data_IF_335126477082
#
_entry.id   IF_335126477082
#
_cell.length_a   1.000
_cell.length_b   1.000
_cell.length_c   1.000
_cell.angle_alpha   90.00
_cell.angle_beta   90.00
_cell.angle_gamma   90.00
#
_symmetry.space_group_name_H-M   'P 1'
#
loop_
_entity.id
_entity.type
_entity.pdbx_description
1 polymer ?
#
# COMPACT_ATOMS: atom_id res chain seq x y z
N UNK A 1 -33.88 -26.89 31.76
CA UNK A 1 -32.87 -26.30 30.56
C UNK A 1 -32.65 -27.33 29.28
N UNK A 2 -33.27 -27.29 28.28
CA UNK A 2 -32.90 -28.24 27.33
C UNK A 2 -31.03 -28.25 26.51
N UNK A 3 -30.93 -29.25 27.80
CA UNK A 3 -29.44 -29.64 27.27
C UNK A 3 -28.94 -29.97 26.06
N UNK A 4 -30.03 -31.61 25.71
CA UNK A 4 -29.94 -31.64 24.00
C UNK A 4 -29.61 -30.55 22.53
N UNK A 5 -30.98 -29.71 23.57
CA UNK A 5 -30.92 -28.10 22.18
C UNK A 5 -29.25 -28.01 21.96
N UNK A 6 -29.00 -27.55 23.03
CA UNK A 6 -27.76 -26.92 23.37
C UNK A 6 -26.69 -27.74 22.99
N UNK A 7 -26.22 -28.60 23.06
CA UNK A 7 -25.63 -29.68 22.78
C UNK A 7 -25.43 -29.69 21.42
N UNK A 8 -26.58 -30.02 20.85
CA UNK A 8 -27.00 -29.74 19.20
C UNK A 8 -26.23 -28.53 18.68
N UNK A 9 -26.61 -27.52 19.01
CA UNK A 9 -26.45 -26.08 18.62
C UNK A 9 -25.03 -25.49 18.55
N UNK A 10 -23.94 -26.06 19.85
CA UNK A 10 -22.49 -25.78 19.86
C UNK A 10 -22.12 -26.73 18.58
N UNK A 11 -22.52 -28.30 18.40
CA UNK A 11 -22.01 -29.07 17.59
C UNK A 11 -22.10 -28.45 16.11
N UNK A 12 -22.88 -28.18 15.46
CA UNK A 12 -23.51 -27.26 14.72
C UNK A 12 -22.52 -25.87 14.33
N UNK A 13 -22.48 -25.15 15.36
CA UNK A 13 -21.47 -23.73 15.56
C UNK A 13 -19.69 -24.70 14.82
N UNK A 14 -19.43 -25.64 15.55
CA UNK A 14 -17.98 -26.52 15.54
C UNK A 14 -18.08 -26.52 14.50
N UNK A 15 -18.86 -27.15 13.60
CA UNK A 15 -19.20 -27.93 12.40
C UNK A 15 -18.26 -26.74 11.89
N UNK A 16 -19.45 -25.48 11.42
CA UNK A 16 -19.22 -24.75 10.24
C UNK A 16 -18.31 -23.72 10.76
N UNK A 17 -17.49 -23.49 11.87
CA UNK A 17 -16.48 -23.04 11.96
C UNK A 17 -15.00 -23.50 11.24
N UNK A 18 -15.02 -25.21 11.50
CA UNK A 18 -14.26 -25.56 10.95
C UNK A 18 -14.41 -25.97 9.45
N UNK A 19 -15.51 -25.58 8.60
CA UNK A 19 -15.75 -25.51 7.31
C UNK A 19 -15.50 -24.22 6.94
N UNK A 20 -15.52 -23.30 8.14
CA UNK A 20 -15.31 -21.76 7.28
C UNK A 20 -13.61 -21.55 7.65
N UNK A 21 -12.99 -22.20 8.64
CA UNK A 21 -10.95 -22.05 8.27
C UNK A 21 -10.67 -23.04 7.29
N UNK A 22 -11.52 -23.72 6.49
CA UNK A 22 -10.64 -24.86 5.45
C UNK A 22 -11.08 -23.99 4.47
N UNK A 23 -11.59 -23.09 4.19
CA UNK A 23 -12.31 -21.99 3.26
C UNK A 23 -11.48 -21.16 3.03
N UNK A 24 -11.18 -20.55 3.88
CA UNK A 24 -10.03 -19.69 4.67
C UNK A 24 -8.64 -19.69 4.39
N UNK A 25 -8.46 -20.99 4.38
CA UNK A 25 -7.35 -21.63 3.93
C UNK A 25 -7.36 -21.95 2.82
N UNK A 26 -8.19 -22.59 2.06
CA UNK A 26 -8.19 -22.76 0.38
C UNK A 26 -8.33 -21.30 -0.48
N UNK A 27 -8.90 -19.86 0.52
CA UNK A 27 -8.96 -18.94 -0.36
C UNK A 27 -7.57 -18.53 -0.53
N UNK A 28 -7.09 -18.40 0.98
CA UNK A 28 -5.29 -18.06 0.74
C UNK A 28 -4.32 -18.44 -0.18
N UNK A 29 -4.28 -20.46 -0.38
CA UNK A 29 -3.61 -20.94 -1.16
C UNK A 29 -3.63 -20.70 -2.74
N UNK A 30 -5.07 -20.55 -2.88
CA UNK A 30 -5.29 -19.71 -4.20
C UNK A 30 -4.87 -18.60 -4.66
N UNK A 31 -5.01 -17.48 -4.09
CA UNK A 31 -4.47 -15.84 -3.72
C UNK A 31 -3.22 -16.14 -3.93
N UNK A 32 -2.35 -16.81 -2.97
CA UNK A 32 -0.82 -17.12 -3.24
C UNK A 32 -0.40 -17.52 -4.46
N UNK A 33 -1.16 -18.20 -4.82
CA UNK A 33 -0.92 -18.94 -6.60
C UNK A 33 -1.09 -18.25 -7.38
N UNK A 34 -2.20 -17.45 -7.43
CA UNK A 34 -2.77 -16.50 -7.75
C UNK A 34 -1.86 -15.31 -8.30
N UNK A 35 -1.69 -14.48 -7.34
CA UNK A 35 -0.51 -13.50 -7.09
C UNK A 35 0.22 -13.71 -7.55
N UNK A 36 1.15 -14.78 -7.34
CA UNK A 36 2.22 -14.81 -7.47
C UNK A 36 2.65 -15.38 -9.02
N UNK A 37 1.65 -15.81 -9.68
CA UNK A 37 1.64 -16.09 -11.16
C UNK A 37 1.60 -14.92 -12.08
N UNK A 38 0.92 -13.61 -11.61
CA UNK A 38 0.75 -12.61 -12.21
C UNK A 38 2.08 -11.31 -11.95
N UNK A 39 2.62 -11.77 -10.68
CA UNK A 39 3.94 -11.27 -10.64
C UNK A 39 5.27 -11.47 -11.67
N UNK A 40 5.08 -12.93 -11.73
CA UNK A 40 5.87 -13.43 -12.17
C UNK A 40 5.89 -13.20 -13.75
N UNK A 41 4.73 -13.18 -14.53
CA UNK A 41 4.40 -12.23 -15.50
C UNK A 41 3.86 -11.54 -15.68
N UNK A 42 4.19 -10.13 -15.02
CA UNK A 42 4.75 -9.29 -14.91
C UNK A 42 6.26 -8.62 -15.01
N UNK A 43 6.48 -9.69 -13.89
CA UNK A 43 8.48 -9.41 -14.02
C UNK A 43 8.75 -9.64 -15.18
N UNK A 44 8.49 -10.91 -16.19
CA UNK A 44 8.94 -11.23 -17.50
C UNK A 44 8.75 -10.38 -18.50
N UNK A 45 7.50 -9.77 -18.39
CA UNK A 45 7.21 -8.89 -19.45
C UNK A 45 7.85 -7.81 -19.28
N UNK A 46 7.63 -7.16 -17.75
CA UNK A 46 9.05 -6.01 -18.02
C UNK A 46 10.56 -6.50 -18.34
N UNK A 47 10.85 -7.26 -17.85
CA UNK A 47 12.16 -7.79 -18.36
C UNK A 47 12.67 -8.07 -19.75
N UNK A 48 11.88 -9.03 -20.17
CA UNK A 48 11.57 -9.01 -21.92
C UNK A 48 11.79 -7.49 -22.64
N UNK A 49 10.45 -6.66 -22.17
CA UNK A 49 10.68 -5.14 -22.78
C UNK A 49 12.04 -4.80 -22.34
N UNK A 50 12.76 -4.54 -20.84
CA UNK A 50 13.72 -3.86 -20.89
C UNK A 50 15.19 -4.08 -22.09
N UNK A 51 14.64 -5.48 -22.24
CA UNK A 51 16.02 -5.83 -23.17
C UNK A 51 15.98 -5.47 -24.37
N UNK A 52 14.59 -5.25 -24.81
CA UNK A 52 14.33 -4.37 -26.42
C UNK A 52 14.76 -3.03 -26.49
N UNK A 53 14.94 -2.13 -25.26
CA UNK A 53 15.44 -0.57 -24.79
C UNK A 53 17.05 -0.60 -25.25
N UNK A 54 16.56 1.00 -26.15
CA UNK A 54 17.82 0.87 -26.32
C UNK A 54 18.96 1.94 -25.69
N UNK A 55 20.33 1.93 -25.44
CA UNK A 55 20.98 2.37 -24.76
C UNK A 55 20.47 3.46 -24.72
N UNK A 56 20.06 4.70 -25.38
CA UNK A 56 19.62 5.88 -24.51
C UNK A 56 18.87 5.98 -22.81
N UNK A 57 17.94 4.82 -23.29
CA UNK A 57 17.22 4.27 -22.10
C UNK A 57 18.34 4.60 -20.95
N UNK A 58 19.15 3.42 -20.85
CA UNK A 58 20.02 2.94 -19.52
C UNK A 58 21.11 4.09 -19.23
N UNK A 59 21.62 5.16 -20.25
CA UNK A 59 22.11 6.08 -19.83
C UNK A 59 21.66 6.97 -19.04
N UNK A 60 20.37 7.15 -19.18
CA UNK A 60 19.31 8.12 -18.70
C UNK A 60 19.16 7.70 -16.95
N UNK A 61 19.08 6.10 -16.77
CA UNK A 61 18.75 5.85 -15.44
C UNK A 61 19.94 4.97 -14.96
N UNK A 62 20.55 5.32 -13.95
CA UNK A 62 21.02 4.24 -13.27
C UNK A 62 20.63 2.79 -12.67
N UNK A 63 21.65 1.84 -13.39
CA UNK A 63 21.13 0.58 -12.93
C UNK A 63 20.70 -0.03 -11.91
N UNK A 64 20.54 0.87 -11.09
CA UNK A 64 19.97 0.48 -9.15
C UNK A 64 18.59 0.99 -9.30
N UNK A 65 18.32 2.41 -10.06
CA UNK A 65 16.83 2.51 -9.73
C UNK A 65 16.02 1.52 -10.90
N UNK A 66 16.57 1.15 -12.23
CA UNK A 66 15.58 -0.02 -13.10
C UNK A 66 15.74 -1.60 -12.04
N UNK A 67 17.03 -1.92 -11.13
CA UNK A 67 16.63 -2.95 -10.52
C UNK A 67 15.61 -2.54 -9.52
N UNK A 68 15.60 -1.58 -9.05
CA UNK A 68 14.49 -1.37 -7.55
C UNK A 68 13.18 -1.45 -8.15
N UNK A 69 12.63 -1.34 -9.57
CA UNK A 69 11.39 -1.01 -9.94
C UNK A 69 11.38 -2.67 -10.70
N UNK A 70 12.26 -2.95 -10.79
CA UNK A 70 12.19 -4.99 -11.12
C UNK A 70 11.80 -5.57 -10.28
N UNK A 71 12.44 -5.25 -8.80
CA UNK A 71 12.03 -6.50 -7.64
C UNK A 71 11.24 -5.53 -6.65
N UNK A 72 11.42 -4.28 -6.32
CA UNK A 72 10.53 -3.47 -5.35
C UNK A 72 9.06 -3.19 -5.79
N UNK A 73 9.14 -2.26 -6.81
CA UNK A 73 7.77 -1.80 -7.13
C UNK A 73 6.24 -3.17 -7.81
N UNK A 74 7.30 -3.87 -8.27
CA UNK A 74 6.32 -5.15 -8.29
C UNK A 74 6.20 -6.05 -7.16
N UNK A 75 7.12 -6.25 -6.12
CA UNK A 75 6.41 -6.81 -4.99
C UNK A 75 5.15 -5.69 -3.96
N UNK A 76 5.55 -4.30 -4.28
CA UNK A 76 4.29 -3.44 -3.95
C UNK A 76 2.98 -3.56 -4.65
N UNK A 77 2.88 -4.11 -5.59
CA UNK A 77 1.96 -4.34 -6.30
C UNK A 77 0.96 -5.71 -5.95
N UNK A 78 1.99 -6.65 -5.37
CA UNK A 78 1.65 -8.04 -5.05
C UNK A 78 0.49 -7.32 -3.58
N UNK A 79 0.92 -6.80 -3.17
CA UNK A 79 0.46 -6.67 -1.85
C UNK A 79 -0.90 -5.83 -1.55
N UNK A 80 -0.70 -4.87 -3.00
CA UNK A 80 -2.26 -4.25 -3.16
C UNK A 80 -2.89 -5.36 -3.67
N UNK A 81 -2.77 -6.20 -4.41
CA UNK A 81 -3.78 -7.22 -5.32
C UNK A 81 -3.80 -8.49 -3.94
N UNK A 82 -2.61 -8.75 -3.24
CA UNK A 82 -3.23 -9.74 -1.94
C UNK A 82 -4.16 -9.26 -1.01
N UNK A 83 -3.95 -7.72 -0.40
CA UNK A 83 -4.85 -7.46 0.43
C UNK A 83 -6.39 -7.61 -0.03
N UNK A 84 -6.16 -6.60 -1.16
CA UNK A 84 -7.69 -6.23 -2.15
C UNK A 84 -8.49 -7.67 -1.68
N UNK A 85 -8.24 -8.59 -2.32
CA UNK A 85 -8.37 -10.34 -2.48
C UNK A 85 -9.08 -10.94 -1.05
N UNK A 86 -7.93 -10.79 -0.30
CA UNK A 86 -7.23 -11.62 0.83
C UNK A 86 -8.64 -10.76 1.92
N UNK A 87 -8.58 -9.64 2.27
CA UNK A 87 -9.00 -8.31 3.15
C UNK A 87 -10.71 -8.00 2.57
N UNK A 88 -10.30 -6.93 1.59
CA UNK A 88 -11.77 -5.94 1.53
C UNK A 88 -12.69 -6.92 0.78
N UNK A 89 -12.50 -7.75 0.17
CA UNK A 89 -13.98 -8.58 -0.30
C UNK A 89 -14.54 -8.90 0.41
N UNK A 90 -14.11 -10.00 1.65
CA UNK A 90 -14.40 -10.41 1.96
C UNK A 90 -15.21 -9.77 3.72
N UNK A 91 -14.45 -8.53 4.23
CA UNK A 91 -15.15 -7.49 4.76
C UNK A 91 -15.98 -6.38 3.98
N UNK A 92 -15.91 -6.61 3.35
CA UNK A 92 -17.33 -6.42 2.05
C UNK A 92 -18.57 -6.86 2.24
N UNK A 93 -18.52 -8.23 1.89
CA UNK A 93 -19.19 -9.28 1.99
C UNK A 93 -19.45 -9.88 4.05
N UNK A 94 -18.80 -9.24 4.92
CA UNK A 94 -19.24 -9.45 5.85
C UNK A 94 -20.26 -8.25 6.46
N UNK A 95 -19.35 -7.16 5.98
CA UNK A 95 -20.22 -5.78 6.61
C UNK A 95 -21.92 -6.04 5.80
N UNK A 96 -21.79 -6.42 4.53
CA UNK A 96 -23.38 -6.54 3.80
C UNK A 96 -24.40 -7.64 4.78
N UNK A 97 -24.26 -8.44 4.67
CA UNK A 97 -24.46 -9.39 5.70
C UNK A 97 -24.95 -9.49 6.89
N UNK A 98 -24.07 -8.61 7.74
CA UNK A 98 -24.04 -8.42 8.93
C UNK A 98 -25.28 -7.56 9.65
N UNK A 99 -25.61 -5.84 8.05
CA UNK A 99 -26.40 -5.26 7.96
C UNK A 99 -27.88 -6.04 7.65
N UNK A 100 -27.82 -6.67 6.58
CA UNK A 100 -29.22 -7.02 6.14
C UNK A 100 -30.07 -8.23 7.20
N UNK A 101 -28.56 -9.31 7.96
CA UNK A 101 -29.35 -10.19 8.90
C UNK A 101 -29.73 -8.96 10.57
N UNK A 102 -29.08 -7.97 10.67
CA UNK A 102 -29.51 -6.80 11.60
C UNK A 102 -30.66 -6.49 11.11
N UNK A 103 -31.20 -5.65 10.43
CA UNK A 103 -32.46 -5.27 9.28
C UNK A 103 -33.50 -6.91 9.73
N UNK A 104 -33.48 -8.14 9.22
CA UNK A 104 -34.35 -8.84 9.22
C UNK A 104 -34.68 -9.20 10.57
N UNK A 105 -33.63 -9.04 11.70
CA UNK A 105 -34.12 -9.55 12.72
C UNK A 105 -34.88 -8.27 13.70
N UNK A 106 -34.46 -6.98 13.19
CA UNK A 106 -35.18 -5.86 13.90
C UNK A 106 -34.53 -4.31 13.57
N UNK A 107 -35.18 -3.78 12.43
CA UNK A 107 -35.08 -2.70 12.11
C UNK A 107 -34.90 -1.98 12.76
N UNK A 108 -35.58 -1.67 14.14
CA UNK A 108 -35.44 -0.71 14.61
C UNK A 108 -33.79 -1.04 15.43
N UNK A 109 -33.33 -1.57 16.10
CA UNK A 109 -32.29 -2.17 16.86
C UNK A 109 -31.29 -1.90 15.88
N UNK A 110 -31.46 -2.09 14.57
CA UNK A 110 -30.58 -1.75 13.47
C UNK A 110 -30.13 -0.81 13.09
N UNK A 111 -31.29 0.24 13.17
CA UNK A 111 -30.81 1.33 12.95
C UNK A 111 -30.35 2.24 13.84
N UNK A 112 -30.62 1.68 15.40
CA UNK A 112 -30.23 2.47 16.08
C UNK A 112 -28.71 2.10 16.55
N UNK A 113 -27.98 0.88 16.28
CA UNK A 113 -26.89 0.20 16.39
C UNK A 113 -25.88 0.69 15.13
N UNK A 114 -26.67 1.01 13.85
CA UNK A 114 -25.77 1.71 12.91
C UNK A 114 -25.48 3.36 13.32
N UNK A 115 -26.24 3.97 14.05
CA UNK A 115 -26.20 5.15 14.51
C UNK A 115 -24.82 5.98 14.69
N UNK A 116 -24.09 4.93 15.17
CA UNK A 116 -22.94 5.25 15.47
C UNK A 116 -21.48 5.44 14.19
N UNK A 117 -22.23 4.63 13.09
CA UNK A 117 -21.55 4.11 11.52
C UNK A 117 -20.62 5.89 10.76
N UNK A 118 -22.07 6.70 10.89
CA UNK A 118 -21.53 8.08 10.73
C UNK A 118 -20.42 8.53 11.04
N UNK A 119 -20.52 8.99 12.38
CA UNK A 119 -19.85 9.38 13.46
C UNK A 119 -18.49 9.16 13.29
N UNK A 120 -18.56 7.63 13.32
CA UNK A 120 -16.77 6.94 13.14
C UNK A 120 -16.49 7.29 12.01
N UNK A 121 -17.21 6.81 10.80
CA UNK A 121 -16.05 7.43 9.68
C UNK A 121 -15.95 8.88 9.54
N UNK A 122 -16.98 10.09 9.98
CA UNK A 122 -16.66 10.91 10.43
C UNK A 122 -15.35 11.30 10.54
N UNK A 123 -15.21 10.56 12.24
CA UNK A 123 -13.87 10.80 13.54
C UNK A 123 -12.78 10.44 12.58
N UNK A 124 -12.87 9.00 11.97
CA UNK A 124 -11.90 8.45 11.01
C UNK A 124 -11.23 9.64 10.07
N UNK A 125 -11.97 10.04 9.01
CA UNK A 125 -11.55 10.78 8.12
C UNK A 125 -11.40 12.27 9.04
N UNK A 126 -11.66 13.01 9.29
CA UNK A 126 -11.18 14.00 10.42
C UNK A 126 -9.66 13.36 11.62
N UNK A 127 -9.19 12.78 11.59
CA UNK A 127 -7.89 12.47 12.34
C UNK A 127 -6.94 11.81 11.02
N UNK A 128 -7.76 10.96 9.86
CA UNK A 128 -6.38 10.76 8.97
C UNK A 128 -5.86 11.99 8.46
N UNK A 129 -6.76 12.96 8.26
CA UNK A 129 -6.66 13.97 7.33
C UNK A 129 -5.16 15.25 7.94
N UNK A 130 -5.75 15.22 9.52
CA UNK A 130 -4.76 15.69 10.64
C UNK A 130 -3.39 14.86 11.09
N UNK A 131 -3.36 13.81 10.74
CA UNK A 131 -2.30 12.90 11.27
C UNK A 131 -1.55 12.92 9.91
N UNK A 132 -1.87 12.79 8.67
CA UNK A 132 -0.98 12.55 7.31
C UNK A 132 -0.33 13.75 7.81
N UNK A 133 -0.98 15.07 7.99
CA UNK A 133 -0.08 16.70 7.66
C UNK A 133 0.75 16.31 8.83
N UNK A 134 0.66 15.71 10.21
CA UNK A 134 1.88 15.57 11.16
C UNK A 134 3.08 14.67 10.60
N UNK A 135 2.45 13.46 9.95
CA UNK A 135 3.56 12.43 9.57
C UNK A 135 3.94 13.47 8.26
N UNK A 136 3.57 13.87 7.99
CA UNK A 136 4.74 14.58 6.84
C UNK A 136 5.42 15.71 7.77
N UNK A 137 5.22 16.20 8.59
CA UNK A 137 6.28 17.40 9.11
C UNK A 137 7.20 16.20 9.97
N UNK A 138 6.90 15.34 10.42
CA UNK A 138 8.03 14.86 11.25
C UNK A 138 8.70 13.54 10.37
N UNK A 139 8.64 13.01 8.78
CA UNK A 139 9.02 12.78 7.43
C UNK A 139 10.35 14.24 7.20
N UNK A 140 9.75 15.40 7.02
CA UNK A 140 11.05 16.29 6.65
C UNK A 140 11.66 16.43 7.86
N UNK A 141 11.64 16.54 8.93
CA UNK A 141 12.39 16.57 10.53
C UNK A 141 13.40 15.40 10.38
N UNK A 142 12.89 14.27 10.36
CA UNK A 142 13.71 12.61 9.69
C UNK A 142 14.65 13.18 8.77
N UNK A 143 14.33 13.57 7.92
CA UNK A 143 15.14 13.54 6.63
C UNK A 143 16.19 14.82 6.86
N UNK A 144 15.89 15.64 7.60
CA UNK A 144 16.67 16.98 7.85
C UNK A 144 18.02 16.38 8.54
N UNK A 145 17.32 15.52 10.08
CA UNK A 145 18.36 14.55 10.42
C UNK A 145 19.24 13.85 10.15
N UNK A 146 18.54 13.04 9.20
CA UNK A 146 19.51 11.89 8.50
C UNK A 146 20.63 13.04 7.33
N UNK A 147 20.13 13.81 6.51
CA UNK A 147 21.12 14.84 5.67
C UNK A 147 22.39 15.14 6.55
N UNK A 148 22.18 15.73 7.87
CA UNK A 148 23.19 15.91 8.85
C UNK A 148 24.07 14.90 9.20
N UNK A 149 23.35 14.18 9.76
CA UNK A 149 23.99 12.97 10.07
C UNK A 149 25.15 12.39 8.72
N UNK A 150 24.49 12.30 7.31
CA UNK A 150 25.14 12.23 5.92
C UNK A 150 26.57 12.82 6.18
N UNK A 151 26.03 14.17 6.17
CA UNK A 151 27.07 15.67 5.96
C UNK A 151 28.48 15.69 6.90
N UNK A 152 27.76 15.60 8.12
CA UNK A 152 28.81 15.62 9.61
C UNK A 152 29.74 14.23 9.51
N UNK A 153 29.30 12.95 9.37
CA UNK A 153 30.10 11.55 9.46
C UNK A 153 30.90 11.68 7.49
N UNK A 154 30.60 12.22 6.60
CA UNK A 154 31.22 12.26 5.24
C UNK A 154 32.29 13.36 5.82
N UNK A 155 32.08 14.38 6.27
CA UNK A 155 33.14 15.92 6.43
C UNK A 155 33.96 15.51 7.94
N UNK A 156 33.49 14.08 8.68
CA UNK A 156 34.28 14.43 10.38
C UNK A 156 35.91 14.43 10.18
N UNK A 157 36.64 14.65 9.28
CA UNK A 157 38.12 14.91 9.36
C UNK A 157 38.13 16.49 9.23
N UNK A 158 37.40 17.20 8.73
CA UNK A 158 37.48 18.41 8.94
C UNK A 158 36.91 19.14 9.87
N UNK A 159 36.06 18.76 10.58
CA UNK A 159 35.00 19.26 11.65
C UNK A 159 36.19 18.68 12.91
N UNK A 160 37.28 17.83 13.02
CA UNK A 160 38.19 17.35 13.94
C UNK A 160 39.37 18.27 13.55
N UNK A 161 39.92 18.61 12.29
CA UNK A 161 40.93 19.65 11.78
C UNK A 161 40.72 20.85 12.21
N UNK A 162 39.63 21.55 12.85
CA UNK A 162 38.63 22.75 13.21
C UNK A 162 38.28 22.88 14.66
N UNK A 163 38.33 21.75 15.07
CA UNK A 163 38.06 21.09 16.57
C UNK A 163 36.15 21.87 16.71
N UNK A 164 35.65 21.40 15.73
CA UNK A 164 34.50 22.16 15.69
C UNK A 164 33.35 20.78 16.33
N UNK A 165 33.83 20.18 17.33
CA UNK A 165 32.62 19.06 17.46
C UNK A 165 31.71 19.19 18.55
N UNK A 166 32.00 20.72 18.67
CA UNK A 166 31.14 20.68 20.61
C UNK A 166 30.09 21.51 19.66
N UNK A 167 30.13 22.49 18.59
CA UNK A 167 29.47 23.18 17.59
C UNK A 167 28.04 22.05 16.65
N UNK A 168 28.93 21.11 16.24
CA UNK A 168 28.32 20.07 15.58
C UNK A 168 27.52 19.15 16.22
N UNK A 169 27.75 18.60 17.47
CA UNK A 169 26.82 18.16 18.77
C UNK A 169 25.61 18.83 19.44
N UNK A 170 25.87 20.38 19.58
CA UNK A 170 24.82 21.09 19.62
C UNK A 170 23.63 21.32 18.29
N UNK A 171 24.11 21.60 17.03
CA UNK A 171 23.13 20.99 16.38
C UNK A 171 22.76 19.74 15.93
N UNK A 172 23.20 18.79 16.35
CA UNK A 172 22.53 17.24 16.31
C UNK A 172 21.69 17.34 17.25
N UNK A 173 21.68 17.63 18.82
CA UNK A 173 21.00 17.78 19.60
C UNK A 173 19.97 18.29 18.99
N UNK A 174 19.83 19.83 18.84
CA UNK A 174 18.91 20.27 18.26
C UNK A 174 17.57 19.65 17.26
N UNK A 175 18.68 19.07 16.55
CA UNK A 175 17.72 18.09 15.23
C UNK A 175 17.19 17.07 16.20
N UNK A 176 17.74 16.61 16.79
CA UNK A 176 17.27 14.82 17.74
C UNK A 176 15.96 15.54 18.33
N UNK A 177 15.84 16.62 18.77
CA UNK A 177 15.27 17.41 19.44
C UNK A 177 13.79 17.14 18.82
N UNK A 178 13.90 18.13 17.81
CA UNK A 178 13.07 18.42 16.75
C UNK A 178 12.40 16.98 16.33
N UNK A 179 13.08 16.19 15.46
CA UNK A 179 12.32 14.99 15.36
C UNK A 179 11.45 14.46 16.29
N UNK A 180 12.22 14.42 17.51
CA UNK A 180 11.73 13.78 18.95
C UNK A 180 10.46 14.44 18.91
N UNK A 181 10.33 15.89 19.28
CA UNK A 181 9.19 16.25 19.37
C UNK A 181 8.01 16.33 18.17
N UNK A 182 8.46 16.42 16.44
CA UNK A 182 7.75 16.05 15.67
C UNK A 182 7.05 14.17 15.83
N UNK A 183 7.98 13.37 16.20
CA UNK A 183 7.51 12.22 16.12
C UNK A 183 6.62 12.15 17.14
N UNK A 184 6.44 12.65 18.25
CA UNK A 184 5.83 12.80 19.57
C UNK A 184 4.26 13.34 19.27
N UNK A 185 4.38 14.28 18.61
CA UNK A 185 3.36 15.03 17.88
C UNK A 185 2.15 14.25 17.09
N UNK A 186 2.92 13.33 16.22
CA UNK A 186 2.37 12.43 15.29
C UNK A 186 1.74 11.39 15.82
N UNK A 187 2.23 10.62 16.89
CA UNK A 187 2.33 9.49 17.19
C UNK A 187 0.63 10.18 18.47
N UNK A 188 0.85 10.95 19.03
CA UNK A 188 -0.22 11.28 20.19
C UNK A 188 -1.82 11.61 19.09
N UNK A 189 -1.67 11.55 18.02
CA UNK A 189 -3.14 12.40 17.04
C UNK A 189 -3.24 10.91 16.73
N UNK A 190 -2.20 9.77 16.21
CA UNK A 190 -2.72 8.46 15.74
C UNK A 190 -3.21 7.66 16.87
N UNK A 191 -2.64 7.82 18.08
CA UNK A 191 -3.01 7.12 19.33
C UNK A 191 -4.80 7.51 20.04
N UNK A 192 -5.24 9.25 19.40
CA UNK A 192 -6.49 9.37 19.55
C UNK A 192 -7.55 8.60 18.78
N UNK A 193 -6.76 8.14 17.71
CA UNK A 193 -7.48 7.40 16.99
C UNK A 193 -8.49 6.17 17.83
N UNK A 194 -7.21 5.17 18.27
CA UNK A 194 -7.97 4.47 18.69
C UNK A 194 -9.26 4.59 19.89
N UNK A 195 -8.64 5.45 20.78
CA UNK A 195 -9.73 6.20 21.46
C UNK A 195 -10.60 6.51 21.37
N UNK A 196 -11.08 7.11 19.96
CA UNK A 196 -12.61 8.03 19.25
C UNK A 196 -13.02 6.85 18.72
N UNK A 197 -12.71 5.68 18.33
CA UNK A 197 -13.59 4.59 17.87
C UNK A 197 -13.89 4.26 19.11
N UNK A 198 -13.15 3.69 19.99
CA UNK A 198 -14.04 2.97 21.35
C UNK A 198 -15.12 3.80 22.09
N UNK A 199 -14.97 5.33 21.66
CA UNK A 199 -15.92 6.05 22.04
C UNK A 199 -17.12 5.94 20.97
N UNK A 200 -16.86 5.79 20.02
CA UNK A 200 -18.07 5.53 18.51
C UNK A 200 -18.89 4.27 19.29
N UNK A 201 -17.93 3.04 19.64
CA UNK A 201 -18.32 1.91 19.95
C UNK A 201 -19.00 1.67 20.93
N UNK A 202 -18.89 2.23 21.78
CA UNK A 202 -19.74 2.98 23.37
C UNK A 202 -20.98 3.40 23.24
N UNK A 203 -21.00 4.34 22.19
CA UNK A 203 -22.38 5.31 21.58
C UNK A 203 -23.35 4.65 20.91
N UNK A 204 -22.86 4.05 20.15
CA UNK A 204 -23.37 2.60 19.20
C UNK A 204 -24.09 1.25 20.28
N UNK A 205 -23.42 0.88 21.36
CA UNK A 205 -23.70 0.00 22.00
C UNK A 205 -24.58 0.66 22.94
N UNK A 206 -24.32 1.50 23.40
CA UNK A 206 -25.82 2.55 24.33
C UNK A 206 -26.88 2.60 24.31
N UNK A 207 -26.80 3.27 22.15
CA UNK A 207 -27.56 3.33 21.66
C UNK A 207 -28.80 2.03 21.19
N UNK A 208 -28.07 1.49 21.15
CA UNK A 208 -29.07 -0.33 20.93
C UNK A 208 -29.41 -0.75 22.21
N UNK A 209 -29.07 -0.79 23.25
CA UNK A 209 -29.58 -0.98 24.91
C UNK A 209 -30.41 -0.11 25.20
N UNK A 210 -30.15 1.24 24.87
CA UNK A 210 -31.02 2.36 25.68
C UNK A 210 -32.59 1.86 24.39
N UNK A 211 -31.89 2.05 23.33
CA UNK A 211 -33.51 1.21 22.12
C UNK A 211 -33.89 -0.24 22.59
N UNK A 212 -33.31 -0.99 22.78
CA UNK A 212 -33.55 -2.41 23.13
C UNK A 212 -34.43 -2.66 24.41
N UNK A 213 -34.05 -1.89 25.21
CA UNK A 213 -34.68 -1.85 27.07
C UNK A 213 -35.68 -0.65 27.31
N UNK A 214 -35.12 0.51 26.91
CA UNK A 214 -36.05 1.67 26.64
C UNK A 214 -37.73 2.12 26.15
N UNK A 215 -37.16 2.14 25.32
CA UNK A 215 -38.05 2.64 23.96
C UNK A 215 -38.90 1.13 23.22
N UNK A 216 -38.48 0.04 23.42
CA UNK A 216 -39.17 -0.74 23.04
C UNK A 216 -39.54 -2.10 23.65
N UNK A 217 -39.11 -1.94 25.39
CA UNK A 217 -39.44 -2.74 26.55
C UNK A 217 -38.75 -4.18 26.13
N UNK A 218 -38.74 -4.95 27.82
CA UNK A 218 -38.07 -6.04 28.14
C UNK A 218 -39.09 -7.54 27.57
N UNK A 219 -40.50 -6.89 27.17
CA UNK A 219 -41.43 -7.86 26.70
C UNK A 219 -41.46 -7.89 25.70
N UNK A 220 -40.92 -7.18 24.22
CA UNK A 220 -40.63 -6.99 23.07
C UNK A 220 -39.76 -8.25 22.64
N UNK A 221 -38.36 -7.97 23.11
CA UNK A 221 -37.09 -8.07 23.14
C UNK A 221 -36.41 -9.35 23.64
N UNK A 222 -36.33 -10.03 23.54
CA UNK A 222 -35.49 -11.12 23.87
C UNK A 222 -34.18 -10.62 24.74
N UNK A 223 -33.72 -11.18 25.93
CA UNK A 223 -31.76 -10.90 26.24
C UNK A 223 -30.59 -11.04 25.01
N UNK A 224 -31.10 -11.82 24.40
CA UNK A 224 -30.01 -13.11 23.58
C UNK A 224 -30.31 -11.78 21.57
N UNK A 225 -31.27 -11.13 22.13
CA UNK A 225 -31.61 -10.60 20.84
C UNK A 225 -30.65 -9.45 20.64
N UNK A 226 -30.58 -8.56 22.13
CA UNK A 226 -29.44 -7.84 22.31
C UNK A 226 -27.95 -8.14 22.50
N UNK A 227 -28.04 -9.35 22.87
CA UNK A 227 -26.36 -9.83 23.04
C UNK A 227 -25.87 -10.10 21.20
N UNK A 228 -26.83 -10.34 20.69
CA UNK A 228 -26.16 -11.19 19.23
C UNK A 228 -26.30 -9.13 18.14
N UNK A 229 -26.96 -8.13 18.99
CA UNK A 229 -26.82 -6.97 18.38
C UNK A 229 -25.47 -6.61 18.69
N UNK A 230 -24.96 -6.54 19.67
CA UNK A 230 -23.96 -6.22 20.58
C UNK A 230 -22.72 -6.65 19.77
N UNK A 231 -22.87 -8.05 19.54
CA UNK A 231 -21.80 -8.98 18.66
C UNK A 231 -21.76 -8.60 17.23
N UNK A 232 -22.66 -8.13 16.79
CA UNK A 232 -22.60 -7.52 14.93
C UNK A 232 -22.11 -6.29 15.48
N UNK A 233 -22.07 -4.97 16.03
CA UNK A 233 -21.58 -4.18 16.39
C UNK A 233 -20.48 -4.20 15.95
N UNK A 234 -19.72 -4.90 16.88
CA UNK A 234 -18.00 -5.68 17.00
C UNK A 234 -17.51 -5.85 16.05
N UNK A 235 -18.52 -6.51 14.75
CA UNK A 235 -18.44 -7.39 13.31
C UNK A 235 -17.82 -6.28 12.78
N UNK A 236 -18.20 -4.82 12.55
CA UNK A 236 -18.03 -3.61 11.79
C UNK A 236 -17.00 -3.26 11.89
N UNK A 237 -16.31 -3.61 13.06
CA UNK A 237 -14.81 -2.88 13.29
C UNK A 237 -13.70 -3.35 12.49
N UNK A 238 -13.09 -4.54 12.67
CA UNK A 238 -11.81 -4.95 11.91
C UNK A 238 -12.01 -4.68 10.23
N UNK A 239 -13.40 -4.74 9.13
CA UNK A 239 -13.66 -4.08 8.29
C UNK A 239 -12.92 -2.93 7.91
N UNK A 240 -13.48 -1.99 8.65
CA UNK A 240 -13.64 -0.25 8.77
C UNK A 240 -12.09 -0.25 8.93
N UNK A 241 -11.70 -0.96 9.69
CA UNK A 241 -9.59 0.07 9.69
C UNK A 241 -9.01 -1.20 8.81
N UNK A 242 -9.43 -2.83 8.26
CA UNK A 242 -8.98 -2.73 7.15
C UNK A 242 -9.02 -1.75 5.93
N UNK A 243 -10.14 -1.22 5.85
CA UNK A 243 -10.80 -0.13 4.57
C UNK A 243 -9.65 0.82 5.17
N UNK A 244 -9.52 1.32 5.99
CA UNK A 244 -8.74 2.77 6.35
C UNK A 244 -7.57 2.58 5.59
N UNK A 245 -6.75 1.23 6.70
CA UNK A 245 -5.34 0.51 5.96
C UNK A 245 -5.01 0.68 4.10
N UNK A 246 -6.04 -0.09 3.76
CA UNK A 246 -5.91 -0.33 2.33
C UNK A 246 -5.80 0.49 1.78
N UNK A 247 -6.37 1.42 1.91
CA UNK A 247 -6.69 2.96 1.67
C UNK A 247 -5.09 3.87 1.39
N UNK A 248 -4.36 3.90 2.38
CA UNK A 248 -3.24 4.30 2.91
C UNK A 248 -1.99 3.41 1.63
N UNK A 249 -2.01 2.41 1.83
CA UNK A 249 -1.37 1.23 0.78
C UNK A 249 -1.77 1.25 -0.34
N UNK A 250 -2.98 1.54 -0.98
CA UNK A 250 -3.21 2.47 -2.41
C UNK A 250 -2.18 3.15 -2.72
N UNK A 251 -2.63 4.51 -2.04
CA UNK A 251 -1.99 5.74 -2.34
C UNK A 251 -0.18 5.26 -2.14
N UNK A 252 0.21 4.69 -1.05
CA UNK A 252 1.38 4.49 -1.53
C UNK A 252 2.17 3.82 -2.46
N UNK A 253 1.77 2.62 -2.91
CA UNK A 253 2.08 1.58 -3.94
C UNK A 253 1.47 2.10 -5.46
N UNK A 254 0.18 2.69 -5.38
CA UNK A 254 -0.08 3.28 -6.99
C UNK A 254 0.86 4.00 -8.14
N UNK A 255 1.88 4.87 -7.05
CA UNK A 255 3.32 5.48 -7.54
C UNK A 255 4.04 4.18 -8.29
N UNK A 256 4.47 3.65 -7.75
CA UNK A 256 5.23 1.77 -8.07
C UNK A 256 4.40 1.00 -8.97
N UNK A 257 3.48 1.19 -9.63
CA UNK A 257 2.02 0.28 -10.92
C UNK A 257 2.93 1.86 -11.99
N UNK A 258 2.59 2.81 -11.27
CA UNK A 258 2.83 3.73 -12.45
C UNK A 258 4.18 3.82 -13.13
N UNK A 259 5.15 3.95 -12.35
CA UNK A 259 6.57 3.26 -13.13
C UNK A 259 6.70 2.49 -13.56
N UNK A 260 5.97 1.33 -13.40
CA UNK A 260 6.16 -0.26 -13.75
C UNK A 260 5.90 0.41 -15.68
N UNK A 261 4.41 0.88 -15.39
CA UNK A 261 3.88 0.97 -16.58
C UNK A 261 4.62 1.98 -17.70
N UNK A 262 5.11 2.79 -16.88
CA UNK A 262 5.96 4.01 -17.74
C UNK A 262 7.03 3.14 -18.11
N UNK A 263 7.56 2.40 -17.89
CA UNK A 263 8.97 1.52 -18.51
C UNK A 263 8.24 0.96 -19.59
N UNK A 264 6.69 0.16 -19.48
CA UNK A 264 6.66 -0.69 -20.14
C UNK A 264 6.09 0.10 -21.63
N UNK A 265 5.57 1.27 -21.44
CA UNK A 265 4.63 1.83 -22.36
C UNK A 265 6.40 2.78 -22.94
N UNK A 266 7.41 2.85 -22.27
CA UNK A 266 8.38 2.99 -23.28
C UNK A 266 8.92 2.47 -24.73
N UNK A 267 8.74 3.38 -25.54
CA UNK A 267 8.82 3.11 -26.99
C UNK A 267 10.52 2.46 -27.49
N UNK A 268 11.12 1.20 -27.75
CA UNK A 268 12.79 1.51 -28.33
C UNK A 268 12.56 1.95 -29.75
N UNK A 269 14.37 3.34 -29.65
CA UNK A 269 13.68 3.91 -30.54
C UNK A 269 14.70 3.34 -32.09
N UNK A 270 15.11 2.10 -31.37
CA UNK A 270 15.33 1.57 -32.30
C UNK A 270 14.63 0.14 -32.74
N UNK A 271 14.09 0.40 -33.79
CA UNK A 271 12.78 -1.31 -34.46
C UNK A 271 13.51 -1.55 -35.87
N UNK A 272 13.26 -2.81 -36.06
CA UNK A 272 13.43 -2.93 -37.31
C UNK A 272 12.40 -2.55 -37.73
N UNK A 273 12.55 -2.18 -39.22
CA UNK A 273 11.48 -1.71 -40.62
C UNK A 273 10.15 -2.71 -40.91
N UNK A 274 9.32 -2.53 -40.92
CA UNK A 274 8.75 -3.39 -41.56
C UNK A 274 9.13 -4.18 -42.64
N UNK A 275 8.70 -4.89 -43.10
CA UNK A 275 8.93 -6.17 -44.19
C UNK A 275 11.30 -6.15 -44.00
N UNK A 276 11.98 -5.78 -43.53
CA UNK A 276 13.39 -6.59 -43.68
C UNK A 276 13.11 -7.63 -43.17
N UNK A 277 14.31 -8.08 -44.34
CA UNK A 277 14.69 -9.46 -44.54
C UNK A 277 15.96 -9.57 -43.85
N UNK A 278 16.64 -11.05 -43.36
CA UNK A 278 17.80 -11.13 -43.13
C UNK A 278 18.79 -11.03 -43.59
N UNK A 279 19.85 -10.41 -43.29
CA UNK A 279 21.03 -9.72 -44.05
C UNK A 279 22.08 -11.15 -44.30
N UNK A 280 22.19 -11.14 -45.36
CA UNK A 280 23.09 -12.06 -46.05
C UNK A 280 24.06 -12.03 -45.28
N UNK A 281 24.83 -13.36 -45.64
CA UNK A 281 25.81 -13.80 -44.88
C UNK A 281 27.11 -12.40 -45.27
N UNK A 282 27.40 -11.55 -44.27
CA UNK A 282 28.45 -10.54 -44.00
C UNK A 282 29.83 -10.89 -44.03
N UNK A 283 30.65 -10.01 -45.60
CA UNK A 283 32.00 -10.53 -45.24
C UNK A 283 32.76 -9.61 -44.78
N UNK A 284 32.41 -8.86 -43.84
CA UNK A 284 33.38 -7.82 -42.82
C UNK A 284 33.94 -6.58 -43.09
N UNK A 285 33.50 -6.16 -44.27
CA UNK A 285 33.51 -4.93 -44.95
C UNK A 285 32.53 -3.99 -43.87
N UNK A 286 33.68 -3.02 -43.95
CA UNK A 286 32.75 -1.40 -43.10
C UNK A 286 33.27 -0.19 -44.33
N UNK A 287 32.26 0.69 -44.67
CA UNK A 287 32.32 1.52 -45.45
C UNK A 287 31.69 2.76 -44.32
N UNK A 288 32.19 3.53 -43.66
CA UNK A 288 32.17 5.40 -43.46
C UNK A 288 32.13 5.88 -44.84
N UNK A 289 31.31 7.05 -45.21
CA UNK A 289 31.26 7.70 -46.31
C UNK A 289 30.48 8.88 -45.92
N UNK A 290 31.07 9.99 -45.61
CA UNK A 290 30.72 11.36 -45.30
C UNK A 290 30.00 11.18 -43.81
N UNK A 291 29.99 10.55 -42.87
CA UNK A 291 29.19 10.40 -41.57
C UNK A 291 29.38 11.52 -40.42
N UNK A 292 28.33 11.73 -40.43
CA UNK A 292 28.26 12.87 -39.24
C UNK A 292 27.51 12.69 -38.04
N UNK A 293 27.42 12.93 -37.15
CA UNK A 293 27.01 12.05 -35.69
C UNK A 293 27.00 13.37 -34.59
N UNK A 294 25.86 13.33 -34.10
CA UNK A 294 25.18 14.04 -32.87
C UNK A 294 24.50 13.18 -31.60
N UNK A 295 24.87 13.33 -30.60
CA UNK A 295 23.85 12.46 -29.24
C UNK A 295 22.37 13.50 -29.26
N UNK A 296 22.54 14.46 -29.11
CA UNK A 296 21.76 15.65 -28.90
C UNK A 296 20.70 16.81 -29.69
N UNK A 297 21.55 16.20 -30.80
CA UNK A 297 21.53 17.15 -32.25
C UNK A 297 22.02 18.70 -32.43
N UNK A 298 22.58 19.20 -30.87
CA UNK A 298 23.48 20.32 -30.75
C UNK A 298 24.92 20.05 -31.11
N UNK A 299 25.51 19.19 -30.65
CA UNK A 299 26.78 19.13 -30.71
C UNK A 299 27.24 17.66 -31.68
N UNK A 300 28.16 17.95 -32.56
CA UNK A 300 28.19 17.54 -33.35
C UNK A 300 30.07 16.35 -32.71
N UNK A 301 29.51 15.01 -32.72
CA UNK A 301 30.97 14.11 -32.15
C UNK A 301 31.66 13.45 -33.08
N UNK A 302 31.12 13.31 -34.40
CA UNK A 302 31.20 12.98 -35.51
C UNK A 302 30.90 13.88 -36.51
N UNK A 303 32.21 14.58 -37.39
CA UNK A 303 31.73 15.47 -38.55
C UNK A 303 32.65 15.36 -39.60
N UNK A 304 31.72 14.80 -40.77
CA UNK A 304 31.92 14.49 -41.89
C UNK A 304 33.42 13.30 -42.25
N UNK A 305 33.33 12.15 -41.58
CA UNK A 305 33.81 11.22 -41.18
C UNK A 305 34.07 10.28 -42.57
N UNK A 306 35.03 9.97 -43.20
CA UNK A 306 35.25 9.11 -44.43
C UNK A 306 36.43 7.93 -44.24
N UNK A 307 36.12 6.98 -44.04
CA UNK A 307 37.02 5.67 -44.11
C UNK A 307 36.80 4.40 -44.67
N UNK A 308 37.44 3.70 -44.94
CA UNK A 308 36.92 1.99 -45.32
C UNK A 308 37.61 1.32 -44.69
N UNK A 309 37.27 0.21 -43.58
CA UNK A 309 37.99 -1.37 -43.40
C UNK A 309 37.42 -2.52 -44.53
N UNK A 310 38.71 -3.02 -44.40
CA UNK A 310 38.48 -4.77 -45.62
C UNK A 310 38.19 -5.28 -44.29
N UNK A 311 37.47 -6.67 -44.95
CA UNK A 311 37.27 -7.91 -44.43
C UNK A 311 38.17 -8.62 -43.30
#
# INVERSE_FOLDING_TARGET
GDFPGLAKLIGIAVVLNVIMILFVKLRMLIMAKVCNSILVTIRQQLYTHIQTLDFSFFDSRPTGKILARIIGDINSLKDVLGNCVTTLIPDFFTICAVVVIMFFKNPVLAAASLISLPLMIFCMWFIQVYSHKRWQIHRKKSSNLNAFVHEDLSGIRIIQSFSAEQETMATFHQLTDEHRDSFIDAVRLNDAFGSAIDICWAIGTFALYFTGIVLLGPDKISLGILIAFGSYISMFWNPIMNLSNFYNQIITNIAGAERIFEILDTESKISDADGVTKLPPVKGAVTFDHVSFSYDGEKRVLDDVSFQIKP
#
